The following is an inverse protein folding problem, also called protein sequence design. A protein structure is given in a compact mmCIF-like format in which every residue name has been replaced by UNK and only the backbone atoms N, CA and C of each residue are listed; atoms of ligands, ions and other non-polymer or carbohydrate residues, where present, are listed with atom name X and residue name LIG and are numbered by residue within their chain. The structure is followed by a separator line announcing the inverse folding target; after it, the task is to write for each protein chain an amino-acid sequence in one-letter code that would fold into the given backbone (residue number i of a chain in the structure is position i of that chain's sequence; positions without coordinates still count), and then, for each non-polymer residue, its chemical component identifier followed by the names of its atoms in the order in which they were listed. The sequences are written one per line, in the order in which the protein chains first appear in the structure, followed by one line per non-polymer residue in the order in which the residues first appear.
data_IF_141669080942
#
_entry.id   IF_141669080942
#
_cell.length_a   1.000
_cell.length_b   1.000
_cell.length_c   1.000
_cell.angle_alpha   90.00
_cell.angle_beta   90.00
_cell.angle_gamma   90.00
#
_symmetry.space_group_name_H-M   'P 1'
#
loop_
_entity.id
_entity.type
_entity.pdbx_description
1 polymer ?
#
# COMPACT_ATOMS: atom_id res chain seq x y z
N UNK A 1 -21.83 57.49 -37.94
CA UNK A 1 -21.05 56.70 -37.75
C UNK A 1 -20.57 56.26 -36.53
N UNK A 2 -21.62 55.86 -36.22
CA UNK A 2 -20.61 54.85 -34.47
C UNK A 2 -21.65 53.37 -33.97
N UNK A 3 -21.62 52.80 -35.13
CA UNK A 3 -21.64 51.16 -34.58
C UNK A 3 -20.70 50.11 -34.59
N UNK A 4 -19.89 50.98 -35.32
CA UNK A 4 -18.09 50.22 -35.81
C UNK A 4 -17.88 50.16 -34.37
N UNK A 5 -17.44 51.18 -34.00
CA UNK A 5 -16.75 51.36 -33.05
C UNK A 5 -17.41 50.32 -31.31
N UNK A 6 -18.62 50.18 -31.29
CA UNK A 6 -18.74 48.91 -30.42
C UNK A 6 -18.61 47.52 -30.75
N UNK A 7 -18.54 47.33 -32.02
CA UNK A 7 -18.35 46.08 -32.56
C UNK A 7 -16.37 45.71 -31.99
N UNK A 8 -15.50 47.16 -32.32
CA UNK A 8 -14.17 46.94 -31.72
C UNK A 8 -13.98 46.95 -30.52
N UNK A 9 -14.32 47.24 -29.99
CA UNK A 9 -14.63 47.38 -28.19
C UNK A 9 -14.75 45.77 -27.82
N UNK A 10 -15.79 45.18 -28.07
CA UNK A 10 -16.38 43.54 -28.03
C UNK A 10 -14.99 42.65 -28.45
N UNK A 11 -14.67 43.04 -29.96
CA UNK A 11 -13.27 42.16 -30.29
C UNK A 11 -12.22 42.32 -29.51
N UNK A 12 -12.15 43.83 -28.73
CA UNK A 12 -10.84 43.92 -27.40
C UNK A 12 -11.05 43.33 -26.16
N UNK A 13 -12.48 43.08 -25.61
CA UNK A 13 -12.45 42.55 -24.50
C UNK A 13 -12.53 40.86 -24.74
N UNK A 14 -12.94 40.95 -25.75
CA UNK A 14 -12.26 38.91 -25.95
C UNK A 14 -11.82 38.43 -26.01
N UNK A 15 -10.39 39.29 -26.57
CA UNK A 15 -8.96 39.15 -26.81
C UNK A 15 -8.18 39.02 -25.39
N UNK A 16 -8.71 40.35 -24.15
CA UNK A 16 -8.47 40.21 -22.79
C UNK A 16 -8.83 39.05 -22.04
N UNK A 17 -9.90 39.03 -22.03
CA UNK A 17 -10.72 37.57 -21.74
C UNK A 17 -10.24 36.71 -21.99
N UNK A 18 -9.65 36.29 -23.37
CA UNK A 18 -9.01 34.92 -23.99
C UNK A 18 -7.44 35.20 -22.83
N UNK A 19 -6.73 36.17 -23.15
CA UNK A 19 -5.64 36.60 -22.43
C UNK A 19 -5.75 36.10 -21.02
N UNK A 20 -6.21 36.11 -20.46
CA UNK A 20 -6.60 36.19 -18.92
C UNK A 20 -7.41 34.47 -18.67
N UNK A 21 -7.84 34.00 -19.59
CA UNK A 21 -7.88 32.60 -19.50
C UNK A 21 -6.45 31.64 -20.08
N UNK A 22 -5.96 32.39 -20.65
CA UNK A 22 -4.66 31.43 -21.25
C UNK A 22 -3.41 31.85 -19.89
N UNK A 23 -3.50 32.93 -19.74
CA UNK A 23 -2.87 33.35 -18.33
C UNK A 23 -2.95 32.40 -17.02
N UNK A 24 -4.05 32.14 -16.15
CA UNK A 24 -4.67 31.59 -15.70
C UNK A 24 -4.99 29.48 -15.84
N UNK A 25 -4.45 30.12 -17.06
CA UNK A 25 -4.91 28.20 -17.19
C UNK A 25 -2.93 27.64 -17.23
N UNK A 26 -1.98 28.83 -17.45
CA UNK A 26 -0.70 28.76 -17.15
C UNK A 26 -0.01 28.67 -16.28
N UNK A 27 -0.71 29.46 -14.98
CA UNK A 27 -0.15 29.19 -13.31
C UNK A 27 -1.41 28.12 -12.94
N UNK A 28 -1.70 27.53 -13.21
CA UNK A 28 -2.51 26.66 -13.06
C UNK A 28 -1.54 25.27 -13.48
N UNK A 29 -0.59 25.29 -14.45
CA UNK A 29 0.24 24.16 -14.87
C UNK A 29 1.18 24.00 -14.35
N UNK A 30 1.39 25.11 -13.37
CA UNK A 30 3.28 25.18 -12.55
C UNK A 30 2.88 25.16 -11.37
N UNK A 31 1.27 24.79 -10.60
CA UNK A 31 0.61 24.10 -9.29
C UNK A 31 0.65 22.53 -9.64
N UNK A 32 0.92 22.25 -10.74
CA UNK A 32 1.21 20.43 -10.77
C UNK A 32 2.51 20.10 -10.25
N UNK A 33 2.38 19.99 -9.26
CA UNK A 33 3.68 19.18 -8.89
C UNK A 33 3.91 17.58 -10.03
N UNK A 34 4.99 17.96 -10.27
CA UNK A 34 5.56 16.86 -11.49
C UNK A 34 5.51 15.60 -10.39
N UNK A 35 4.90 14.78 -11.14
CA UNK A 35 4.80 13.03 -10.83
C UNK A 35 6.24 12.16 -10.21
N UNK A 36 6.85 12.82 -8.80
CA UNK A 36 7.66 12.48 -8.02
C UNK A 36 7.22 10.88 -8.20
N UNK A 37 8.65 10.13 -8.69
CA UNK A 37 8.13 8.42 -8.57
C UNK A 37 8.04 8.36 -7.21
N UNK A 38 6.06 7.83 -6.87
CA UNK A 38 5.90 7.09 -5.77
C UNK A 38 6.06 7.76 -4.83
N UNK A 39 5.30 8.81 -3.99
CA UNK A 39 5.13 8.88 -2.89
C UNK A 39 4.71 7.74 -2.54
N UNK A 40 5.45 6.51 -1.86
CA UNK A 40 5.17 4.92 -1.30
C UNK A 40 4.81 5.34 -0.01
N UNK A 41 3.98 5.10 0.49
CA UNK A 41 3.86 5.12 2.00
C UNK A 41 5.09 4.75 3.39
N UNK A 42 5.66 5.94 3.59
CA UNK A 42 6.82 5.68 4.36
C UNK A 42 6.49 4.03 5.52
N UNK A 43 5.40 3.58 5.98
CA UNK A 43 5.30 2.61 5.92
C UNK A 43 5.67 1.44 5.31
N UNK A 44 5.19 2.09 3.68
CA UNK A 44 5.60 0.41 2.93
C UNK A 44 7.01 0.05 2.67
N UNK A 45 7.52 1.46 2.71
CA UNK A 45 9.01 1.15 1.84
C UNK A 45 9.61 0.52 3.95
N UNK A 46 9.22 0.61 5.08
CA UNK A 46 9.68 -0.19 6.07
C UNK A 46 9.63 -0.99 5.82
N UNK A 47 8.57 -1.80 5.70
CA UNK A 47 7.96 -3.16 5.18
C UNK A 47 9.11 -3.77 4.07
N UNK A 48 8.88 -2.99 3.43
CA UNK A 48 9.87 -3.73 2.10
C UNK A 48 11.62 -3.45 2.57
N UNK A 49 11.83 -2.56 3.36
CA UNK A 49 13.30 -3.03 3.88
C UNK A 49 13.18 -4.22 5.12
N UNK A 50 12.16 -4.03 5.62
CA UNK A 50 12.46 -5.63 6.63
C UNK A 50 11.66 -7.04 5.43
N UNK A 51 11.37 -6.89 4.72
CA UNK A 51 11.64 -7.98 3.80
C UNK A 51 12.87 -8.44 3.00
N UNK A 52 13.34 -7.24 2.90
CA UNK A 52 14.83 -7.37 2.30
C UNK A 52 15.60 -7.98 3.12
N UNK A 53 15.87 -7.60 4.99
CA UNK A 53 16.44 -8.14 5.56
C UNK A 53 16.28 -9.69 6.40
N UNK A 54 14.91 -9.65 6.36
CA UNK A 54 14.13 -11.25 6.46
C UNK A 54 13.21 -11.81 5.74
N UNK A 55 13.85 -12.15 4.45
CA UNK A 55 12.74 -12.71 3.47
C UNK A 55 12.58 -14.19 4.12
N UNK A 56 12.96 -14.70 5.34
CA UNK A 56 11.74 -16.16 5.94
C UNK A 56 10.85 -15.60 6.90
N UNK A 57 10.95 -14.69 7.37
CA UNK A 57 9.71 -14.03 8.05
C UNK A 57 8.62 -13.07 7.00
N UNK A 58 9.32 -12.24 6.54
CA UNK A 58 8.72 -11.45 5.82
C UNK A 58 8.64 -11.13 4.03
N UNK A 59 8.03 -12.61 3.65
CA UNK A 59 8.23 -13.05 2.07
C UNK A 59 7.63 -11.63 1.07
N UNK A 60 8.05 -11.96 -0.15
CA UNK A 60 7.90 -10.79 -0.98
C UNK A 60 6.77 -11.98 -2.39
N UNK A 61 6.05 -11.18 -2.97
CA UNK A 61 4.98 -11.95 -3.68
C UNK A 61 6.29 -12.66 -4.67
N UNK A 62 6.03 -13.92 -5.07
CA UNK A 62 4.74 -14.80 -4.93
C UNK A 62 4.84 -15.21 -3.93
N UNK A 63 5.36 -15.64 -2.99
CA UNK A 63 5.29 -16.57 -1.64
C UNK A 63 3.96 -16.10 -0.84
N UNK A 64 3.36 -17.17 -0.27
CA UNK A 64 2.89 -16.88 0.47
C UNK A 64 3.33 -16.29 2.06
N UNK A 65 2.82 -15.20 2.51
CA UNK A 65 2.60 -14.77 3.97
C UNK A 65 2.75 -16.10 4.97
N UNK A 66 3.79 -15.82 5.88
CA UNK A 66 4.13 -16.83 7.11
C UNK A 66 3.60 -16.13 8.37
N UNK A 67 2.92 -16.74 9.19
CA UNK A 67 2.30 -16.61 10.61
C UNK A 67 3.53 -16.03 11.38
N UNK A 68 3.91 -14.70 12.02
CA UNK A 68 4.73 -14.15 12.61
C UNK A 68 5.25 -15.02 14.28
N UNK A 69 5.49 -14.61 14.82
CA UNK A 69 6.10 -14.69 16.27
C UNK A 69 5.16 -13.99 16.91
N UNK A 70 4.41 -14.11 18.07
CA UNK A 70 3.68 -12.87 18.99
C UNK A 70 4.95 -12.54 19.49
N UNK A 71 4.93 -11.41 19.85
CA UNK A 71 6.09 -10.60 20.49
C UNK A 71 7.34 -10.34 19.09
N UNK A 72 7.02 -10.58 18.07
CA UNK A 72 8.10 -10.25 16.80
C UNK A 72 8.58 -8.72 16.90
N UNK A 73 7.60 -7.81 17.11
CA UNK A 73 8.03 -6.15 17.03
C UNK A 73 8.55 -6.19 18.37
N UNK A 74 8.94 -6.31 19.41
CA UNK A 74 10.15 -6.21 20.44
C UNK A 74 11.36 -7.21 19.87
N UNK A 75 11.61 -7.74 19.20
CA UNK A 75 12.30 -8.45 18.25
C UNK A 75 12.99 -7.40 17.23
N UNK A 76 11.94 -6.59 16.49
CA UNK A 76 12.44 -6.03 15.63
C UNK A 76 12.55 -4.91 16.24
N UNK A 77 12.29 -3.90 17.40
CA UNK A 77 12.91 -2.70 18.57
C UNK A 77 13.73 -3.17 18.18
N UNK A 78 14.31 -4.13 19.14
CA UNK A 78 15.72 -4.48 19.43
C UNK A 78 16.82 -4.59 17.98
N UNK A 79 16.45 -5.06 17.06
CA UNK A 79 17.19 -4.87 15.69
C UNK A 79 17.12 -3.19 14.63
N UNK A 80 16.36 -2.22 15.19
CA UNK A 80 15.79 -1.48 15.30
C UNK A 80 17.01 -0.07 14.35
N UNK A 81 18.20 0.22 15.18
CA UNK A 81 19.66 0.64 14.90
C UNK A 81 20.03 0.06 13.84
N UNK A 82 19.96 -1.05 13.83
CA UNK A 82 21.00 -2.20 12.85
C UNK A 82 19.99 -1.86 11.18
N UNK A 83 18.73 -1.88 11.22
CA UNK A 83 17.81 -1.64 9.94
C UNK A 83 17.51 0.37 10.12
N UNK A 84 18.27 1.05 10.86
CA UNK A 84 18.05 2.12 10.52
C UNK A 84 16.64 3.38 10.34
N UNK A 85 15.56 2.13 10.72
CA UNK A 85 14.25 2.83 11.50
C UNK A 85 13.93 2.60 12.91
N UNK A 86 12.62 3.77 12.69
CA UNK A 86 12.33 3.95 14.39
C UNK A 86 11.25 3.33 15.00
N UNK A 87 11.03 2.94 15.85
CA UNK A 87 10.41 2.11 16.62
C UNK A 87 9.10 2.42 16.23
N UNK A 88 8.65 3.65 16.05
CA UNK A 88 7.41 3.98 15.61
C UNK A 88 6.65 3.61 14.31
N UNK A 89 8.14 3.94 13.36
CA UNK A 89 7.85 3.18 12.24
C UNK A 89 7.37 1.68 11.94
N UNK A 90 8.56 0.97 13.04
CA UNK A 90 8.20 -0.72 13.12
C UNK A 90 6.84 -1.04 13.31
N UNK A 91 6.41 -0.07 14.48
CA UNK A 91 5.29 -0.64 15.00
C UNK A 91 4.00 -0.18 13.85
N UNK A 92 4.06 0.71 12.93
CA UNK A 92 3.00 1.01 12.26
C UNK A 92 3.45 0.27 10.57
N UNK A 93 4.20 -0.14 10.44
CA UNK A 93 4.50 -1.82 9.39
C UNK A 93 4.14 -2.87 9.93
N UNK A 94 3.84 -3.05 11.11
CA UNK A 94 3.85 -3.91 11.51
C UNK A 94 1.84 -4.00 11.48
N UNK A 95 1.59 -3.13 12.83
CA UNK A 95 0.16 -2.74 12.78
C UNK A 95 -0.76 -2.81 10.89
N UNK A 96 0.22 -2.44 9.91
CA UNK A 96 -0.12 -2.57 8.22
C UNK A 96 -0.10 -3.65 7.79
N UNK A 97 1.33 -4.43 8.00
CA UNK A 97 1.29 -5.71 7.98
C UNK A 97 0.21 -6.98 8.08
N UNK A 98 -0.16 -6.76 9.80
CA UNK A 98 -1.16 -8.10 10.26
C UNK A 98 -2.89 -7.82 9.50
N UNK A 99 -2.23 -6.53 9.42
CA UNK A 99 -4.39 -5.91 8.91
C UNK A 99 -4.23 -6.61 7.63
N UNK A 100 -3.41 -7.42 6.83
CA UNK A 100 -3.56 -7.63 5.05
C UNK A 100 -4.25 -8.95 5.49
N UNK A 101 -5.14 -9.41 4.07
CA UNK A 101 -5.77 -10.53 3.98
C UNK A 101 -4.72 -11.02 3.62
N UNK A 102 -3.82 -11.34 2.84
CA UNK A 102 -2.82 -12.35 2.86
C UNK A 102 -2.20 -12.65 4.48
N UNK A 103 -1.91 -11.95 5.37
CA UNK A 103 -1.82 -12.64 6.70
C UNK A 103 -2.49 -13.20 7.08
N UNK A 104 -4.00 -13.13 7.37
CA UNK A 104 -5.12 -13.84 7.62
C UNK A 104 -5.27 -14.94 6.94
N UNK A 105 -5.17 -15.12 5.99
CA UNK A 105 -5.00 -16.04 5.25
C UNK A 105 -4.44 -17.80 5.86
N UNK A 106 -3.19 -16.79 5.69
CA UNK A 106 -2.29 -18.04 6.43
C UNK A 106 -1.87 -18.38 7.95
N UNK A 107 -3.20 -17.29 9.00
CA UNK A 107 -3.11 -18.09 10.31
C UNK A 107 -4.52 -19.22 10.16
N UNK A 108 -3.70 -20.59 9.69
CA UNK A 108 -4.03 -21.61 10.09
C UNK A 108 -3.99 -22.34 11.28
N UNK A 109 -4.51 -23.03 12.51
CA UNK A 109 -4.35 -23.61 13.29
C UNK A 109 -3.19 -24.77 13.23
N UNK A 110 -2.28 -24.63 14.05
CA UNK A 110 -1.41 -25.27 14.20
C UNK A 110 -0.32 -25.07 13.47
N UNK A 111 -0.31 -23.93 12.61
CA UNK A 111 0.66 -23.62 11.59
C UNK A 111 2.25 -22.83 12.49
N UNK A 112 3.10 -23.09 12.15
CA UNK A 112 4.19 -22.63 12.73
C UNK A 112 4.69 -21.52 12.29
N UNK A 113 4.61 -20.78 13.24
CA UNK A 113 5.19 -19.13 14.17
C UNK A 113 6.58 -19.17 13.22
N UNK A 114 7.02 -18.25 12.66
CA UNK A 114 8.86 -17.86 12.34
C UNK A 114 8.99 -16.86 12.86
N UNK A 115 10.36 -16.91 13.87
CA UNK A 115 10.59 -15.85 13.85
C UNK A 115 11.64 -14.99 12.76
N UNK A 116 12.73 -13.64 13.24
CA UNK A 116 12.93 -12.89 12.42
C UNK A 116 14.23 -13.68 11.41
N UNK A 117 15.09 -15.11 12.24
CA UNK A 117 16.09 -15.66 11.63
C UNK A 117 15.63 -16.35 10.83
N UNK A 118 13.72 -17.05 11.11
CA UNK A 118 13.26 -18.16 9.94
C UNK A 118 13.14 -19.55 10.92
N UNK A 119 13.64 -19.19 12.27
CA UNK A 119 13.06 -20.59 13.22
C UNK A 119 11.77 -20.34 13.53
N UNK A 120 11.26 -21.63 14.39
CA UNK A 120 10.51 -21.92 14.55
C UNK A 120 9.89 -21.17 15.92
N UNK A 121 9.09 -20.40 15.81
CA UNK A 121 8.90 -19.75 17.24
C UNK A 121 7.14 -19.58 17.99
N UNK A 122 6.97 -21.27 18.01
CA UNK A 122 5.52 -21.49 18.15
C UNK A 122 4.33 -22.05 17.52
N UNK A 123 3.18 -22.12 17.58
CA UNK A 123 2.32 -22.34 16.64
C UNK A 123 0.71 -21.30 16.68
N UNK A 124 0.27 -21.09 15.25
CA UNK A 124 -1.00 -20.13 15.87
C UNK A 124 -1.85 -21.39 16.70
N UNK A 125 -2.77 -20.96 17.71
CA UNK A 125 -3.85 -21.40 18.31
C UNK A 125 -5.16 -21.33 17.50
N UNK A 126 -5.72 -22.03 17.90
CA UNK A 126 -6.95 -22.11 17.14
C UNK A 126 -8.15 -21.23 17.55
N UNK A 127 -8.13 -20.28 18.51
CA UNK A 127 -8.40 -18.96 18.80
C UNK A 127 -8.52 -18.27 17.74
N UNK A 128 -6.62 -17.84 17.45
CA UNK A 128 -6.17 -16.71 16.40
C UNK A 128 -6.69 -17.34 14.94
N UNK A 129 -6.63 -18.35 14.71
CA UNK A 129 -7.18 -18.88 13.27
C UNK A 129 -8.43 -18.58 13.07
N UNK A 130 -9.59 -19.07 14.21
CA UNK A 130 -11.21 -18.40 14.37
C UNK A 130 -11.19 -17.23 14.19
N UNK A 131 -10.47 -16.48 15.09
CA UNK A 131 -10.46 -14.62 15.01
C UNK A 131 -9.90 -14.36 13.50
N UNK A 132 -8.90 -14.87 12.95
CA UNK A 132 -8.71 -14.64 11.24
C UNK A 132 -9.67 -14.91 10.28
N UNK A 133 -10.33 -16.03 10.15
CA UNK A 133 -11.15 -16.30 9.68
C UNK A 133 -12.47 -15.24 10.03
N UNK A 134 -12.91 -14.90 11.27
CA UNK A 134 -13.78 -14.12 11.60
C UNK A 134 -13.32 -12.65 10.83
N UNK A 135 -12.16 -12.45 10.77
CA UNK A 135 -11.95 -10.78 10.32
C UNK A 135 -11.79 -11.05 9.09
N UNK A 136 -11.31 -12.04 8.32
CA UNK A 136 -11.57 -12.12 6.79
C UNK A 136 -13.28 -11.94 6.17
N UNK A 137 -13.96 -12.96 6.54
CA UNK A 137 -15.03 -12.56 6.56
C UNK A 137 -15.64 -11.37 6.59
N UNK A 138 -15.70 -10.44 7.64
CA UNK A 138 -16.14 -8.99 8.07
C UNK A 138 -15.73 -8.05 7.04
N UNK A 139 -14.99 -8.45 6.22
CA UNK A 139 -14.44 -6.69 5.27
C UNK A 139 -15.33 -6.97 4.35
N UNK A 140 -16.27 -5.89 3.64
CA UNK A 140 -16.90 -5.80 2.73
C UNK A 140 -16.12 -6.56 1.30
N UNK A 141 -17.26 -7.67 0.80
CA UNK A 141 -16.57 -8.22 -0.32
C UNK A 141 -16.50 -7.35 -1.35
N UNK A 142 -15.18 -6.95 -1.87
CA UNK A 142 -14.40 -6.18 -3.29
C UNK A 142 -14.50 -7.54 -4.05
N UNK A 143 -14.94 -7.15 -5.25
CA UNK A 143 -15.61 -7.77 -6.40
C UNK A 143 -14.25 -8.52 -6.68
N UNK A 144 -15.04 -10.11 -6.69
CA UNK A 144 -13.28 -10.65 -7.42
C UNK A 144 -13.05 -10.54 -8.74
N UNK A 145 -12.06 -10.37 -9.22
CA UNK A 145 -11.60 -10.72 -10.35
C UNK A 145 -11.40 -12.40 -10.18
N UNK A 146 -12.19 -12.47 -11.56
CA UNK A 146 -12.11 -14.24 -11.82
C UNK A 146 -10.70 -14.99 -11.72
N UNK A 147 -10.28 -15.74 -11.26
CA UNK A 147 -9.41 -16.33 -11.17
C UNK A 147 -9.65 -17.34 -12.64
N UNK A 148 -9.25 -17.09 -13.67
CA UNK A 148 -8.83 -17.71 -14.85
C UNK A 148 -8.53 -19.21 -14.47
N UNK A 149 -9.53 -19.70 -14.96
CA UNK A 149 -9.41 -21.71 -14.70
C UNK A 149 -8.16 -21.98 -15.43
N UNK A 150 -7.05 -22.87 -14.81
CA UNK A 150 -5.85 -23.17 -15.79
C UNK A 150 -6.88 -24.44 -16.27
N UNK A 151 -6.88 -24.23 -17.78
CA UNK A 151 -6.72 -24.84 -18.84
C UNK A 151 -6.59 -26.11 -18.74
N UNK A 152 -7.03 -27.68 -18.18
CA UNK A 152 -6.17 -28.38 -17.92
C UNK A 152 -6.68 -29.15 -19.12
N UNK A 153 -5.59 -29.10 -20.31
CA UNK A 153 -5.70 -30.41 -21.37
C UNK A 153 -5.82 -31.94 -20.79
N UNK A 154 -6.50 -32.51 -21.44
CA UNK A 154 -6.36 -33.80 -22.30
C UNK A 154 -6.85 -34.11 -23.21
N UNK A 155 -6.13 -34.71 -24.13
CA UNK A 155 -5.73 -35.55 -25.33
C UNK A 155 -6.87 -35.32 -26.50
#
# INVERSE_FOLDING_TARGET
MGFEQLASLRDQLARDAARERSEKKAQKRDTKPAASPSATDPVVLTIAKLQKRFPLAFPRNPAPKVPLKVGILEDLIGQAQALRSSEAELRDAMKTWCRGNRYWTCLVEGAVRVDLAGGEAGQVSAADAKRARMLKGRRPAKPRPQQAKPEQAPQ
#
